data_IF_390546771199
#
_entry.id   IF_390546771199
#
_cell.length_a   1.000
_cell.length_b   1.000
_cell.length_c   1.000
_cell.angle_alpha   90.00
_cell.angle_beta   90.00
_cell.angle_gamma   90.00
#
_symmetry.space_group_name_H-M   'P 1'
#
loop_
_entity.id
_entity.type
_entity.pdbx_description
1 polymer ?
#
# COMPACT_ATOMS: atom_id res chain seq x y z
N UNK A 1 13.01 1.15 -11.24
CA UNK A 1 12.79 1.09 -13.10
C UNK A 1 12.82 -0.17 -14.01
N UNK A 2 12.47 -0.79 -14.71
CA UNK A 2 12.60 -1.51 -15.73
C UNK A 2 14.27 -1.50 -16.35
N UNK A 3 14.54 -0.17 -16.04
CA UNK A 3 16.04 -0.40 -16.55
C UNK A 3 17.05 -0.58 -16.14
N UNK A 4 16.79 -0.34 -14.50
CA UNK A 4 17.25 -1.21 -13.34
C UNK A 4 17.77 -2.62 -13.22
N UNK A 5 16.83 -3.34 -13.22
CA UNK A 5 16.07 -4.79 -13.30
C UNK A 5 16.72 -5.30 -14.52
N UNK A 6 16.53 -4.94 -15.36
CA UNK A 6 17.36 -5.38 -16.64
C UNK A 6 19.48 -5.57 -16.64
N UNK A 7 19.49 -4.27 -16.18
CA UNK A 7 20.74 -3.88 -16.09
C UNK A 7 21.62 -5.03 -14.92
N UNK A 8 20.63 -4.84 -13.78
CA UNK A 8 21.13 -5.87 -12.96
C UNK A 8 20.91 -7.41 -12.76
N UNK A 9 20.34 -7.75 -14.23
CA UNK A 9 19.63 -8.93 -14.63
C UNK A 9 21.28 -9.87 -15.26
N UNK A 10 21.42 -8.50 -16.22
CA UNK A 10 22.35 -8.58 -16.98
C UNK A 10 24.09 -9.06 -16.37
N UNK A 11 24.30 -8.78 -15.31
CA UNK A 11 25.27 -8.41 -14.54
C UNK A 11 25.17 -9.56 -13.52
N UNK A 12 24.18 -10.20 -13.40
CA UNK A 12 23.75 -11.63 -12.91
C UNK A 12 24.37 -10.69 -11.28
N UNK A 13 23.80 -9.53 -10.53
CA UNK A 13 24.15 -9.86 -9.66
C UNK A 13 22.45 -9.12 -8.63
N UNK A 14 21.55 -9.41 -9.59
CA UNK A 14 19.89 -9.26 -9.11
C UNK A 14 20.06 -10.42 -8.54
N UNK A 15 19.62 -10.25 -7.01
CA UNK A 15 18.45 -10.88 -6.05
C UNK A 15 17.17 -10.82 -5.78
N UNK A 16 16.35 -11.30 -7.01
CA UNK A 16 14.78 -10.49 -7.03
C UNK A 16 14.40 -10.36 -5.61
N UNK A 17 14.68 -11.53 -4.46
CA UNK A 17 14.10 -11.23 -3.60
C UNK A 17 14.54 -10.07 -2.77
N UNK A 18 15.66 -9.72 -2.83
CA UNK A 18 15.97 -8.56 -2.03
C UNK A 18 15.58 -7.19 -2.69
N UNK A 19 15.78 -6.96 -4.26
CA UNK A 19 14.85 -6.24 -5.03
C UNK A 19 13.41 -6.06 -4.56
N UNK A 20 12.41 -7.25 -4.39
CA UNK A 20 11.54 -7.12 -4.01
C UNK A 20 10.80 -6.25 -2.70
N UNK A 21 11.50 -6.96 -1.61
CA UNK A 21 11.63 -6.14 -0.23
C UNK A 21 12.17 -4.64 -0.25
N UNK A 22 13.16 -4.58 -0.70
CA UNK A 22 14.11 -3.17 -0.61
C UNK A 22 12.51 -2.54 -1.67
N UNK A 23 12.32 -2.58 -2.72
CA UNK A 23 11.13 -2.55 -3.39
C UNK A 23 10.01 -1.73 -2.62
N UNK A 24 9.46 -2.93 -2.04
CA UNK A 24 7.69 -3.26 -1.14
C UNK A 24 8.32 -1.98 -0.11
N UNK A 25 9.10 -2.13 0.69
CA UNK A 25 9.71 -1.10 1.77
C UNK A 25 10.09 0.19 1.39
N UNK A 26 10.35 0.50 0.56
CA UNK A 26 10.35 2.13 -0.35
C UNK A 26 9.04 2.61 -0.98
N UNK A 27 8.20 1.85 -1.44
CA UNK A 27 7.01 2.37 -1.82
C UNK A 27 5.64 2.35 -0.86
N UNK A 28 6.05 1.94 0.75
CA UNK A 28 5.40 1.78 1.44
C UNK A 28 5.85 3.23 2.49
N UNK A 29 6.84 3.43 2.34
CA UNK A 29 7.81 4.61 2.98
C UNK A 29 7.68 5.76 2.66
N UNK A 30 7.94 5.85 1.37
CA UNK A 30 8.10 6.66 0.64
C UNK A 30 7.08 6.91 -0.57
N UNK A 31 6.26 6.43 -1.21
CA UNK A 31 5.57 6.45 -1.65
C UNK A 31 4.13 6.50 -1.32
N UNK A 32 3.72 5.90 -0.13
CA UNK A 32 2.38 5.20 0.37
C UNK A 32 1.55 4.60 -0.54
N UNK A 33 2.28 3.33 -0.80
CA UNK A 33 1.00 2.82 -1.96
C UNK A 33 0.67 1.50 -0.78
N UNK A 34 -0.73 0.67 -1.37
CA UNK A 34 -0.69 -0.21 -0.77
C UNK A 34 -0.57 -1.44 -1.50
N UNK A 35 -0.35 -2.68 -0.67
CA UNK A 35 -0.01 -3.76 -1.33
C UNK A 35 -0.29 -4.09 -2.46
N UNK A 36 -1.16 -4.09 -2.93
CA UNK A 36 -2.17 -4.29 -3.91
C UNK A 36 -1.74 -4.02 -5.59
N UNK A 37 -0.96 -2.56 -5.34
CA UNK A 37 -0.30 -1.50 -5.72
C UNK A 37 1.05 -2.31 -6.59
N UNK A 38 1.65 -2.15 -5.29
CA UNK A 38 3.30 -2.78 -5.44
C UNK A 38 3.38 -4.08 -5.68
N UNK A 39 2.31 -5.18 -5.58
CA UNK A 39 2.48 -6.24 -6.27
C UNK A 39 2.45 -6.37 -7.78
N UNK A 40 1.31 -5.07 -8.34
CA UNK A 40 1.08 -5.32 -9.53
C UNK A 40 2.00 -4.57 -10.00
N UNK A 41 2.72 -3.75 -9.64
CA UNK A 41 3.85 -3.21 -10.45
C UNK A 41 4.79 -3.95 -10.26
N UNK A 42 5.47 -4.51 -8.99
CA UNK A 42 6.21 -5.72 -9.26
C UNK A 42 6.31 -6.71 -10.33
N UNK A 43 5.20 -7.21 -10.69
CA UNK A 43 4.48 -8.17 -12.03
C UNK A 43 5.30 -7.13 -12.90
N UNK A 44 4.77 -6.09 -13.06
CA UNK A 44 5.05 -5.78 -14.27
C UNK A 44 6.23 -5.06 -14.92
N UNK A 45 7.10 -5.69 -13.32
CA UNK A 45 8.75 -5.48 -13.58
C UNK A 45 9.15 -6.99 -13.72
N UNK A 46 8.70 -7.90 -13.88
CA UNK A 46 9.21 -9.34 -14.69
C UNK A 46 9.45 -10.06 -13.29
N UNK A 47 8.61 -9.95 -11.67
CA UNK A 47 9.04 -10.36 -10.36
C UNK A 47 8.25 -11.12 -10.53
N UNK A 48 8.79 -12.62 -10.05
CA UNK A 48 7.93 -13.86 -9.85
C UNK A 48 6.86 -13.49 -8.69
N UNK A 49 6.38 -14.38 -9.12
CA UNK A 49 4.80 -13.64 -7.70
C UNK A 49 5.23 -14.71 -6.54
N UNK A 50 5.71 -15.96 -6.68
CA UNK A 50 5.99 -16.09 -5.44
C UNK A 50 7.05 -15.28 -4.67
N UNK A 51 8.23 -14.76 -5.44
CA UNK A 51 8.98 -13.21 -4.84
C UNK A 51 8.35 -12.33 -4.14
N UNK A 52 7.10 -12.01 -5.09
CA UNK A 52 6.49 -11.04 -4.56
C UNK A 52 5.65 -11.50 -3.15
N UNK A 53 5.12 -12.40 -2.93
CA UNK A 53 4.35 -12.67 -1.84
C UNK A 53 5.30 -12.76 -0.68
N UNK A 54 6.56 -12.74 -0.85
CA UNK A 54 7.40 -13.34 0.46
C UNK A 54 7.80 -12.02 0.47
N UNK A 55 8.11 -10.79 -0.47
CA UNK A 55 8.64 -9.77 0.13
C UNK A 55 7.67 -9.00 0.43
N UNK A 56 6.28 -9.38 0.65
CA UNK A 56 4.96 -8.36 1.51
C UNK A 56 4.80 -8.66 2.27
N UNK A 57 4.40 -7.73 3.11
CA UNK A 57 4.20 -7.99 4.67
C UNK A 57 3.35 -8.86 4.83
N UNK A 58 3.12 -10.11 5.86
CA UNK A 58 2.58 -11.21 5.82
C UNK A 58 1.18 -10.69 6.80
N UNK A 59 1.46 -10.03 7.56
CA UNK A 59 0.28 -8.96 8.27
C UNK A 59 0.67 -7.50 7.80
N UNK A 60 -1.14 -7.31 8.09
CA UNK A 60 -1.66 -6.10 7.56
C UNK A 60 -1.40 -5.08 8.49
N UNK A 61 -0.19 -4.97 9.56
CA UNK A 61 -0.35 -3.53 10.48
C UNK A 61 0.55 -2.83 9.66
N UNK A 62 1.54 -2.77 9.02
CA UNK A 62 2.14 -1.92 8.74
C UNK A 62 1.15 -1.10 6.99
N UNK A 63 0.31 -1.84 6.74
CA UNK A 63 -1.00 -0.99 5.55
C UNK A 63 -1.96 -0.54 6.84
N UNK A 64 -1.98 -0.88 7.77
CA UNK A 64 -3.33 -0.38 8.75
C UNK A 64 -2.89 1.02 9.23
N UNK A 65 -1.22 0.78 9.68
CA UNK A 65 -0.47 2.08 10.26
C UNK A 65 -0.92 3.35 9.37
N UNK A 66 -0.22 3.09 7.89
CA UNK A 66 0.05 4.02 6.00
C UNK A 66 -1.21 4.46 6.06
N UNK A 67 -2.54 3.38 6.45
CA UNK A 67 -3.95 4.30 5.77
C UNK A 67 -4.15 4.66 6.93
N UNK A 68 -4.03 4.97 8.37
CA UNK A 68 -4.45 5.96 9.41
C UNK A 68 -3.55 7.37 9.09
N UNK A 69 -2.15 6.86 8.94
CA UNK A 69 -1.61 8.25 8.24
C UNK A 69 -2.13 9.21 7.40
N UNK A 70 -2.20 8.38 6.30
CA UNK A 70 -2.71 8.94 5.32
C UNK A 70 -4.07 9.31 5.45
N UNK A 71 -4.89 9.06 6.29
CA UNK A 71 -6.38 8.82 6.46
C UNK A 71 -6.50 10.63 7.33
N UNK A 72 -5.64 10.21 8.33
CA UNK A 72 -6.02 11.25 9.20
C UNK A 72 -5.22 12.68 9.00
N UNK A 73 -4.29 12.44 7.84
CA UNK A 73 -3.63 13.87 7.43
C UNK A 73 -4.55 14.27 6.21
N UNK A 74 -5.70 13.69 5.25
CA UNK A 74 -6.80 14.66 4.77
C UNK A 74 -7.77 14.72 6.00
N UNK A 75 -8.40 14.24 6.44
CA UNK A 75 -9.25 14.76 7.69
C UNK A 75 -8.81 16.01 7.90
N UNK A 76 -7.60 16.27 8.64
CA UNK A 76 -7.41 17.13 9.34
C UNK A 76 -7.99 17.68 10.72
N UNK A 77 -8.01 16.52 11.33
CA UNK A 77 -8.89 16.49 12.69
C UNK A 77 -10.09 16.74 12.57
N UNK A 78 -11.03 16.07 11.18
CA UNK A 78 -12.47 16.05 11.36
C UNK A 78 -12.90 14.69 11.13
N UNK A 79 -12.67 14.08 11.93
CA UNK A 79 -13.59 12.54 12.27
C UNK A 79 -14.93 12.25 12.12
N UNK A 80 -16.09 13.22 12.03
CA UNK A 80 -17.19 13.18 11.78
C UNK A 80 -17.75 13.65 10.73
N UNK A 81 -17.68 12.58 9.08
CA UNK A 81 -17.67 12.80 8.07
C UNK A 81 -18.54 12.28 7.44
N UNK A 82 -19.81 12.39 6.62
CA UNK A 82 -20.70 12.47 6.27
C UNK A 82 -20.38 10.76 4.46
N UNK A 83 -21.38 10.19 4.51
CA UNK A 83 -20.83 9.13 3.55
C UNK A 83 -20.46 10.14 2.12
N UNK A 84 -20.70 11.14 1.77
CA UNK A 84 -20.03 10.98 0.30
C UNK A 84 -18.15 11.24 0.47
N UNK A 85 -18.08 11.96 1.67
CA UNK A 85 -16.84 12.40 2.24
C UNK A 85 -16.25 10.79 2.59
N UNK A 86 -16.63 10.12 3.20
CA UNK A 86 -16.61 9.17 3.31
C UNK A 86 -15.71 7.88 1.81
N UNK A 87 -16.38 8.25 1.31
CA UNK A 87 -16.34 7.52 -0.27
C UNK A 87 -15.16 8.14 -0.70
N UNK A 88 -15.44 9.35 -1.08
CA UNK A 88 -13.87 10.00 -1.64
C UNK A 88 -12.49 9.50 -0.84
N UNK A 89 -12.82 9.49 0.67
CA UNK A 89 -11.60 8.99 1.17
C UNK A 89 -11.01 7.35 0.60
N UNK A 90 -12.35 6.57 0.68
CA UNK A 90 -12.24 5.52 0.65
C UNK A 90 -11.45 5.23 -0.94
N UNK A 91 -12.07 6.05 -1.94
CA UNK A 91 -11.24 5.78 -3.53
C UNK A 91 -10.07 6.39 -3.49
N UNK A 92 -9.88 7.38 -2.48
CA UNK A 92 -8.49 7.78 -2.68
C UNK A 92 -7.20 6.35 -2.25
N UNK A 93 -7.66 6.04 -1.00
CA UNK A 93 -6.90 4.98 -0.60
C UNK A 93 -6.98 3.90 -1.65
N UNK A 94 -7.58 3.19 -1.87
CA UNK A 94 -8.41 2.30 -2.77
C UNK A 94 -6.99 2.30 -4.41
N UNK A 95 -7.06 3.59 -4.58
CA UNK A 95 -6.45 4.07 -5.49
C UNK A 95 -4.91 4.11 -5.46
N UNK A 96 -4.55 4.22 -4.30
CA UNK A 96 -2.96 3.96 -3.56
C UNK A 96 -2.57 2.25 -3.86
N UNK A 97 -3.61 1.46 -3.84
CA UNK A 97 -3.82 -0.10 -3.80
C UNK A 97 -3.80 -0.66 -2.20
N UNK A 98 -4.56 0.00 -1.62
CA UNK A 98 -5.15 -0.47 -0.01
C UNK A 98 -6.35 -1.12 -0.43
N UNK A 99 -5.89 -2.81 0.24
CA UNK A 99 -7.42 -3.53 0.24
C UNK A 99 -8.54 -2.51 1.24
N UNK A 100 -9.56 -3.45 0.48
CA UNK A 100 -10.66 -2.36 0.86
C UNK A 100 -11.30 -2.66 2.12
N UNK A 101 -11.22 -4.03 2.91
CA UNK A 101 -10.59 -4.70 3.74
C UNK A 101 -10.09 -3.65 5.11
N UNK A 102 -8.83 -3.62 4.67
CA UNK A 102 -7.95 -2.33 5.67
C UNK A 102 -8.27 -1.34 5.79
N UNK A 103 -8.51 -1.00 4.68
CA UNK A 103 -9.24 0.41 4.47
C UNK A 103 -10.96 1.06 5.27
N UNK A 104 -11.87 -0.01 5.15
CA UNK A 104 -12.89 -0.43 6.41
C UNK A 104 -12.43 -0.01 7.85
N UNK A 105 -11.61 -0.71 8.07
CA UNK A 105 -11.08 -1.49 9.23
C UNK A 105 -10.54 -0.08 9.75
N UNK A 106 -9.68 0.64 9.20
CA UNK A 106 -9.20 2.18 9.64
C UNK A 106 -10.16 2.84 9.90
N UNK A 107 -11.39 3.01 9.20
CA UNK A 107 -12.43 3.69 9.13
C UNK A 107 -13.21 3.71 10.50
N UNK A 108 -12.83 2.31 11.00
CA UNK A 108 -13.71 2.03 12.24
C UNK A 108 -13.47 2.32 13.60
N UNK A 109 -11.82 2.67 13.16
CA UNK A 109 -10.98 3.13 14.17
C UNK A 109 -10.93 4.40 14.13
N UNK A 110 -11.09 5.01 13.20
CA UNK A 110 -10.69 6.82 12.82
C UNK A 110 -11.50 7.14 12.91
N UNK A 111 -12.41 6.90 12.24
CA UNK A 111 -14.04 8.03 12.60
C UNK A 111 -14.70 7.92 13.22
N UNK A 112 -15.44 8.80 13.94
CA UNK A 112 -16.60 8.54 14.58
C UNK A 112 -17.90 7.71 14.45
N UNK A 113 -17.99 7.37 14.83
CA UNK A 113 -19.35 6.08 14.40
C UNK A 113 -20.54 6.84 15.02
N UNK A 114 -21.22 6.91 14.27
CA UNK A 114 -23.11 6.93 14.94
C UNK A 114 -23.80 5.97 15.63
N UNK A 115 -24.12 6.79 16.96
CA UNK A 115 -25.03 5.50 17.37
C UNK A 115 -25.86 4.99 17.28
N UNK A 116 -25.84 3.95 16.13
CA UNK A 116 -27.41 3.71 15.40
C UNK A 116 -28.15 2.74 16.33
#
# INVERSE_FOLDING_TARGET
TDKVISMLEKYGYVNDEEYAKAYVRDCLNLKGWGQKRISLELTKRGIDKNIIEKALPKENTEQLELIEKLLTKRLKGNTNIDFKEKKKHFDYLARRGFLPSDILEVFDKVLVKEDW
#
